data_IF_744545812530
#
_entry.id   IF_744545812530
#
_cell.length_a   1.000
_cell.length_b   1.000
_cell.length_c   1.000
_cell.angle_alpha   90.00
_cell.angle_beta   90.00
_cell.angle_gamma   90.00
#
_symmetry.space_group_name_H-M   'P 1'
#
loop_
_entity.id
_entity.type
_entity.pdbx_description
1 polymer ?
#
# COMPACT_ATOMS: atom_id res chain seq x y z
N UNK A 1 -0.75 -19.49 -19.92
CA UNK A 1 -1.13 -20.15 -18.65
C UNK A 1 -2.58 -19.64 -18.10
N UNK A 2 -3.53 -20.32 -17.69
CA UNK A 2 -4.13 -19.77 -16.53
C UNK A 2 -3.72 -19.63 -15.25
N UNK A 3 -4.23 -18.80 -14.69
CA UNK A 3 -3.56 -18.67 -13.20
C UNK A 3 -4.42 -19.84 -12.53
N UNK A 4 -3.68 -20.40 -11.68
CA UNK A 4 -4.71 -21.63 -10.74
C UNK A 4 -4.01 -21.11 -9.38
N UNK A 5 -4.86 -21.11 -8.19
CA UNK A 5 -5.22 -20.66 -7.42
C UNK A 5 -6.11 -21.15 -6.30
N UNK A 6 -5.00 -21.77 -5.19
CA UNK A 6 -5.58 -22.41 -3.85
C UNK A 6 -5.70 -21.64 -3.03
N UNK A 7 -6.87 -21.90 -2.02
CA UNK A 7 -7.31 -20.98 -1.39
C UNK A 7 -7.58 -21.87 0.19
N UNK A 8 -7.75 -21.95 1.01
CA UNK A 8 -8.27 -22.32 2.48
C UNK A 8 -8.59 -20.97 3.77
N UNK A 9 -10.10 -21.14 3.84
CA UNK A 9 -10.01 -20.11 5.13
C UNK A 9 -10.99 -20.47 6.56
N UNK A 10 -11.42 -19.34 6.83
CA UNK A 10 -12.82 -19.60 7.73
C UNK A 10 -12.65 -20.14 9.03
N UNK A 11 -13.60 -20.43 10.28
CA UNK A 11 -13.29 -21.08 11.14
C UNK A 11 -14.63 -22.02 11.22
N UNK A 12 -13.89 -23.27 11.69
CA UNK A 12 -14.65 -24.33 11.54
C UNK A 12 -15.96 -24.23 12.67
N UNK A 13 -15.83 -23.83 13.99
CA UNK A 13 -16.55 -23.89 15.11
C UNK A 13 -17.86 -22.92 14.60
N UNK A 14 -17.82 -22.28 13.67
CA UNK A 14 -19.13 -21.45 13.17
C UNK A 14 -19.76 -21.60 11.65
N UNK A 15 -19.39 -22.91 10.85
CA UNK A 15 -19.43 -23.20 10.00
C UNK A 15 -18.83 -22.80 8.55
N UNK A 16 -17.97 -21.86 8.52
CA UNK A 16 -17.92 -21.03 7.76
C UNK A 16 -16.31 -21.45 7.15
N UNK A 17 -15.62 -23.00 7.08
CA UNK A 17 -14.57 -23.75 6.66
C UNK A 17 -14.99 -23.54 5.45
N UNK A 18 -13.78 -22.88 5.00
CA UNK A 18 -14.18 -22.92 3.30
C UNK A 18 -12.41 -23.91 2.63
N UNK A 19 -12.46 -24.54 1.34
CA UNK A 19 -11.92 -24.59 1.04
C UNK A 19 -11.78 -24.80 -0.76
N UNK A 20 -10.90 -24.31 -1.97
CA UNK A 20 -11.67 -24.36 -3.08
C UNK A 20 -10.53 -24.24 -4.19
N UNK A 21 -10.16 -24.80 -5.19
CA UNK A 21 -9.34 -24.26 -6.38
C UNK A 21 -10.28 -23.67 -7.44
N UNK A 22 -9.57 -22.58 -7.85
CA UNK A 22 -10.04 -21.72 -8.67
C UNK A 22 -8.46 -21.87 -10.14
N UNK A 23 -9.37 -21.54 -11.44
CA UNK A 23 -8.62 -21.64 -12.69
C UNK A 23 -9.43 -21.24 -13.51
N UNK A 24 -8.92 -19.32 -13.75
CA UNK A 24 -9.73 -18.91 -14.26
C UNK A 24 -8.18 -17.58 -15.15
N UNK A 25 -8.87 -16.95 -15.69
CA UNK A 25 -8.21 -14.98 -15.77
C UNK A 25 -7.90 -14.61 -14.58
N UNK A 26 -6.66 -14.13 -14.26
CA UNK A 26 -6.37 -13.15 -12.97
C UNK A 26 -7.71 -12.57 -12.30
N UNK A 27 -7.99 -12.05 -13.35
CA UNK A 27 -9.35 -11.02 -12.54
C UNK A 27 -10.29 -11.70 -12.62
N UNK A 28 -11.11 -13.15 -13.14
CA UNK A 28 -11.97 -13.64 -12.70
C UNK A 28 -11.28 -14.63 -10.92
N UNK A 29 -10.67 -14.88 -11.59
CA UNK A 29 -9.63 -16.06 -10.33
C UNK A 29 -9.67 -15.06 -8.92
N UNK A 30 -9.57 -13.96 -9.48
CA UNK A 30 -8.98 -12.66 -7.72
C UNK A 30 -10.65 -12.21 -7.93
N UNK A 31 -11.33 -12.06 -8.34
CA UNK A 31 -12.88 -11.76 -8.03
C UNK A 31 -13.42 -13.04 -7.11
N UNK A 32 -13.25 -14.01 -7.54
CA UNK A 32 -13.71 -15.55 -6.76
C UNK A 32 -12.81 -15.46 -5.47
N UNK A 33 -11.70 -15.55 -5.18
CA UNK A 33 -11.07 -15.71 -3.98
C UNK A 33 -11.60 -14.58 -3.18
N UNK A 34 -11.67 -12.89 -3.66
CA UNK A 34 -12.05 -12.50 -2.44
C UNK A 34 -13.77 -12.71 -2.26
N UNK A 35 -14.55 -13.05 -2.91
CA UNK A 35 -15.74 -13.65 -2.44
C UNK A 35 -15.82 -14.42 -1.45
N UNK A 36 -15.37 -15.72 -1.63
CA UNK A 36 -14.56 -17.20 -0.71
C UNK A 36 -13.92 -16.15 0.86
N UNK A 37 -12.79 -15.41 1.10
CA UNK A 37 -12.99 -14.45 1.90
C UNK A 37 -13.76 -13.57 2.84
N UNK A 38 -14.51 -13.13 2.05
CA UNK A 38 -16.13 -12.75 2.31
C UNK A 38 -16.87 -13.42 3.33
N UNK A 39 -17.32 -14.71 2.37
CA UNK A 39 -17.45 -15.92 3.22
C UNK A 39 -17.04 -16.58 4.69
N UNK A 40 -16.09 -16.79 4.61
CA UNK A 40 -14.70 -16.69 4.96
C UNK A 40 -14.72 -16.37 6.44
N UNK A 41 -15.08 -15.11 6.55
CA UNK A 41 -15.23 -13.51 7.60
C UNK A 41 -14.26 -13.33 7.37
N UNK A 42 -13.78 -12.57 6.58
CA UNK A 42 -12.42 -11.71 6.58
C UNK A 42 -11.44 -12.45 5.77
N UNK A 43 -11.07 -13.32 5.83
CA UNK A 43 -9.12 -13.91 5.59
C UNK A 43 -9.56 -15.19 5.00
N UNK A 44 -9.03 -15.57 3.73
CA UNK A 44 -8.39 -16.35 3.35
C UNK A 44 -7.15 -16.89 3.30
N UNK A 45 -6.18 -17.91 3.05
CA UNK A 45 -4.63 -17.94 2.69
C UNK A 45 -5.20 -18.98 1.24
N UNK A 46 -3.85 -18.23 0.47
CA UNK A 46 -4.59 -18.20 -0.90
C UNK A 46 -2.47 -18.44 -1.46
N UNK A 47 -2.41 -19.88 -2.28
CA UNK A 47 -1.79 -19.84 -2.91
C UNK A 47 -1.75 -19.97 -4.34
N UNK A 48 -1.02 -19.37 -5.03
CA UNK A 48 -1.20 -18.33 -6.41
C UNK A 48 -0.20 -18.88 -7.58
N UNK A 49 -0.43 -18.36 -8.67
CA UNK A 49 0.76 -18.15 -9.45
C UNK A 49 1.99 -18.77 -9.56
N UNK A 50 2.20 -19.98 -9.34
CA UNK A 50 3.28 -20.53 -9.55
C UNK A 50 3.90 -19.98 -11.08
N UNK A 51 5.33 -19.89 -10.75
CA UNK A 51 5.92 -19.14 -11.97
C UNK A 51 7.42 -19.26 -12.03
N UNK A 52 7.97 -19.81 -13.32
CA UNK A 52 9.49 -19.79 -13.13
C UNK A 52 10.85 -19.00 -12.36
N UNK A 53 11.51 -19.95 -11.77
CA UNK A 53 12.39 -18.85 -10.99
C UNK A 53 13.20 -18.09 -12.57
N UNK A 54 13.09 -18.14 -13.60
CA UNK A 54 13.46 -17.19 -14.71
C UNK A 54 12.45 -16.12 -14.68
N UNK A 55 11.07 -16.08 -14.45
CA UNK A 55 9.84 -15.34 -14.77
C UNK A 55 10.16 -14.56 -13.52
N UNK A 56 10.85 -14.93 -12.11
CA UNK A 56 10.85 -14.06 -10.96
C UNK A 56 12.07 -13.06 -11.18
N UNK A 57 12.85 -13.62 -12.08
CA UNK A 57 14.46 -13.14 -12.25
C UNK A 57 13.70 -11.63 -12.70
N UNK A 58 13.17 -11.89 -14.20
CA UNK A 58 13.06 -11.03 -14.35
C UNK A 58 12.02 -10.03 -14.44
N UNK A 59 10.67 -10.18 -13.62
CA UNK A 59 9.84 -9.63 -13.29
C UNK A 59 9.78 -9.03 -11.76
N UNK A 60 10.06 -9.91 -10.81
CA UNK A 60 9.66 -9.94 -9.36
C UNK A 60 11.02 -8.25 -8.91
N UNK A 61 10.09 -8.10 -7.67
CA UNK A 61 10.82 -6.94 -7.26
C UNK A 61 12.27 -7.59 -6.33
N UNK A 62 13.44 -7.68 -6.61
CA UNK A 62 14.02 -8.63 -6.52
C UNK A 62 15.03 -8.12 -5.46
N UNK A 63 15.29 -8.54 -4.37
CA UNK A 63 16.08 -7.34 -2.60
C UNK A 63 14.87 -6.69 -2.08
N UNK A 64 13.58 -7.06 -2.83
CA UNK A 64 12.64 -5.88 -2.35
C UNK A 64 12.23 -5.93 -0.28
N UNK A 65 12.29 -7.62 0.01
CA UNK A 65 12.39 -7.63 1.10
C UNK A 65 13.31 -7.43 2.00
N UNK A 66 14.84 -7.66 1.75
CA UNK A 66 15.91 -7.04 2.29
C UNK A 66 15.89 -5.77 2.27
N UNK A 67 15.79 -5.10 1.42
CA UNK A 67 15.50 -3.76 1.38
C UNK A 67 14.48 -3.30 2.68
N UNK A 68 13.46 -3.62 2.85
CA UNK A 68 12.45 -3.45 3.65
C UNK A 68 12.95 -3.56 4.65
N UNK A 69 13.88 -4.45 5.42
CA UNK A 69 14.33 -5.20 6.57
C UNK A 69 15.52 -3.51 6.60
N UNK A 70 16.31 -3.40 5.64
CA UNK A 70 17.01 -2.25 5.64
C UNK A 70 17.02 -1.52 6.80
N UNK A 71 15.55 -0.64 5.79
CA UNK A 71 14.94 0.57 5.94
C UNK A 71 14.47 0.69 7.21
N UNK A 72 13.94 -0.90 7.49
CA UNK A 72 13.10 -0.85 9.37
C UNK A 72 14.07 -0.90 9.91
N UNK A 73 15.29 -1.39 9.88
CA UNK A 73 16.69 -1.22 10.89
C UNK A 73 17.05 0.03 10.94
N UNK A 74 16.85 1.09 9.67
CA UNK A 74 17.48 2.41 9.91
C UNK A 74 16.71 3.02 10.54
N UNK A 75 15.08 2.72 10.27
CA UNK A 75 14.10 3.74 11.02
C UNK A 75 14.52 3.31 12.56
N UNK A 76 14.58 2.12 13.13
CA UNK A 76 14.69 1.87 14.69
C UNK A 76 15.69 2.21 15.16
N UNK A 77 17.11 2.73 14.61
CA UNK A 77 17.99 3.20 15.15
C UNK A 77 17.93 4.62 15.20
N UNK A 78 17.11 5.42 13.82
CA UNK A 78 16.69 6.75 14.48
C UNK A 78 15.62 6.75 15.26
N UNK A 79 14.43 5.72 15.58
CA UNK A 79 13.75 5.92 17.24
C UNK A 79 14.67 5.84 18.11
N UNK A 80 15.51 5.49 17.93
CA UNK A 80 16.51 5.19 19.72
C UNK A 80 16.90 6.66 19.89
N UNK A 81 17.06 7.41 18.76
CA UNK A 81 17.75 8.75 18.95
C UNK A 81 16.59 9.60 19.80
N UNK A 82 15.23 9.45 18.70
CA UNK A 82 13.88 10.72 19.26
C UNK A 82 13.15 9.93 18.36
N UNK A 83 11.86 10.24 18.57
CA UNK A 83 10.65 9.99 17.71
C UNK A 83 10.68 10.95 16.37
N UNK A 84 11.22 12.07 16.54
CA UNK A 84 11.50 12.54 15.22
C UNK A 84 12.34 11.99 14.01
N UNK A 85 13.56 11.81 15.04
CA UNK A 85 14.87 11.11 13.68
C UNK A 85 14.33 10.19 13.18
N UNK A 86 13.27 8.85 13.84
CA UNK A 86 12.49 8.12 13.15
C UNK A 86 12.56 7.78 11.66
N UNK A 87 11.39 8.59 11.59
CA UNK A 87 10.88 9.15 9.84
C UNK A 87 11.95 10.05 9.35
N UNK A 88 12.83 10.58 9.21
CA UNK A 88 14.06 11.46 9.21
C UNK A 88 14.83 10.10 8.14
N UNK A 89 15.47 9.37 9.18
CA UNK A 89 16.61 8.59 9.18
C UNK A 89 15.82 7.34 7.94
N UNK A 90 14.80 7.30 7.88
CA UNK A 90 13.67 6.26 7.16
C UNK A 90 14.19 7.15 5.49
N UNK A 91 13.34 8.01 5.79
CA UNK A 91 13.27 9.26 4.44
C UNK A 91 15.00 9.45 3.78
N UNK A 92 16.26 9.43 4.73
CA UNK A 92 17.17 9.36 4.35
C UNK A 92 17.85 8.23 3.18
N UNK A 93 17.35 7.59 3.83
CA UNK A 93 17.79 5.88 3.63
C UNK A 93 17.54 5.74 2.18
N UNK A 94 15.85 6.02 2.06
CA UNK A 94 15.50 6.11 0.68
C UNK A 94 15.18 6.81 -0.25
N UNK A 95 16.54 8.15 0.20
CA UNK A 95 16.67 9.24 -0.42
C UNK A 95 15.04 10.15 -1.06
N UNK A 96 14.52 10.11 -0.19
CA UNK A 96 12.84 11.09 0.44
C UNK A 96 13.23 12.16 0.81
N UNK A 97 11.97 12.27 2.05
CA UNK A 97 12.04 13.66 2.54
C UNK A 97 10.65 13.50 3.09
N UNK A 98 10.97 13.68 4.84
CA UNK A 98 9.79 14.66 5.16
C UNK A 98 9.18 15.97 5.27
N UNK A 99 7.54 15.60 4.19
CA UNK A 99 7.53 17.00 3.63
C UNK A 99 6.28 18.05 4.65
N UNK A 100 5.77 17.19 5.69
CA UNK A 100 5.13 18.16 6.26
C UNK A 100 4.64 17.37 7.83
N UNK A 101 4.42 18.21 9.07
CA UNK A 101 4.02 17.71 9.98
C UNK A 101 2.99 18.38 10.24
N UNK A 102 1.58 17.97 10.30
CA UNK A 102 0.51 18.14 10.66
C UNK A 102 -0.77 17.38 11.32
N UNK A 103 -1.76 17.74 11.98
CA UNK A 103 -3.16 17.54 12.47
C UNK A 103 -4.02 17.03 10.86
N UNK A 104 -4.39 16.02 11.49
CA UNK A 104 -5.22 15.62 9.99
C UNK A 104 -6.52 16.20 10.83
N UNK A 105 -6.91 17.18 9.15
CA UNK A 105 -8.18 17.84 9.66
C UNK A 105 -9.32 17.39 9.13
N UNK A 106 -9.24 16.14 8.12
CA UNK A 106 -10.20 15.63 7.24
C UNK A 106 -9.95 14.14 7.29
N UNK A 107 -10.49 13.04 7.54
CA UNK A 107 -10.77 11.80 6.84
C UNK A 107 -12.35 11.80 5.91
N UNK A 108 -12.21 11.15 5.07
CA UNK A 108 -13.06 10.41 4.07
C UNK A 108 -12.53 9.19 4.03
N UNK A 109 -13.65 8.53 4.43
CA UNK A 109 -13.12 6.81 3.90
C UNK A 109 -14.62 6.02 2.81
N UNK A 110 -14.91 5.25 1.82
CA UNK A 110 -15.57 4.34 1.26
C UNK A 110 -14.67 3.03 1.35
N UNK A 111 -15.33 1.80 1.80
CA UNK A 111 -15.55 0.94 1.34
C UNK A 111 -15.80 0.35 0.04
N UNK A 112 -15.62 0.05 -1.12
CA UNK A 112 -16.17 -0.78 -1.84
C UNK A 112 -15.55 -1.67 -2.46
N UNK A 113 -16.34 -2.56 -2.51
CA UNK A 113 -15.84 -3.67 -3.77
C UNK A 113 -14.55 -4.79 -2.54
N UNK A 114 -14.77 -4.64 -0.81
CA UNK A 114 -13.89 -5.01 -0.57
C UNK A 114 -12.23 -4.21 -0.33
N UNK A 115 -12.52 -3.17 -0.93
CA UNK A 115 -11.23 -2.01 -0.65
C UNK A 115 -11.49 -0.44 -0.12
N UNK A 116 -10.62 -0.42 0.55
CA UNK A 116 -10.97 1.19 1.19
C UNK A 116 -10.21 2.06 0.61
N UNK A 117 -11.13 3.56 0.00
CA UNK A 117 -11.28 4.15 -1.22
C UNK A 117 -11.28 5.58 0.42
N UNK A 118 -10.05 6.54 -0.02
CA UNK A 118 -10.22 7.85 0.49
C UNK A 118 -9.45 8.96 0.78
N UNK A 119 -9.61 9.64 1.39
CA UNK A 119 -8.86 10.82 1.35
C UNK A 119 -8.58 11.75 2.74
N UNK A 120 -6.97 12.25 3.13
CA UNK A 120 -6.88 12.79 3.76
C UNK A 120 -6.72 13.62 4.00
N UNK A 121 -7.10 14.75 4.85
CA UNK A 121 -6.06 16.12 4.71
C UNK A 121 -5.84 16.23 5.92
N UNK A 122 -4.41 16.92 5.48
CA UNK A 122 -3.37 17.63 6.54
C UNK A 122 -3.10 19.01 6.08
N UNK A 123 -3.69 20.27 7.02
CA UNK A 123 -3.21 21.33 6.58
C UNK A 123 -3.60 21.74 4.98
N UNK A 124 -2.81 21.84 4.21
CA UNK A 124 -2.81 22.34 2.69
C UNK A 124 -2.32 20.82 2.14
N UNK A 125 -2.30 20.31 2.53
CA UNK A 125 -1.86 18.88 2.33
C UNK A 125 -3.42 17.75 1.77
N UNK A 126 -3.47 17.09 0.35
CA UNK A 126 -4.43 15.66 0.69
C UNK A 126 -3.37 14.49 -0.32
N UNK A 127 -4.31 13.54 0.86
CA UNK A 127 -3.32 12.56 0.54
C UNK A 127 -4.41 11.67 -0.08
N UNK A 128 -4.64 11.11 -1.51
CA UNK A 128 -5.49 9.93 -1.66
C UNK A 128 -5.11 8.10 -1.23
N UNK A 129 -6.14 7.84 -0.84
CA UNK A 129 -5.58 6.33 -0.86
C UNK A 129 -6.83 5.01 -1.13
N UNK A 130 -5.97 3.94 -1.54
CA UNK A 130 -6.32 2.94 -1.96
C UNK A 130 -6.29 1.52 -1.62
N UNK A 131 -6.40 1.42 -0.02
CA UNK A 131 -5.65 0.69 0.78
C UNK A 131 -4.41 1.19 1.43
N UNK A 132 -3.67 1.59 0.28
CA UNK A 132 -2.32 2.50 0.15
C UNK A 132 -2.28 3.94 -0.29
N UNK A 133 -1.55 4.87 -0.03
CA UNK A 133 -1.40 6.18 -0.23
C UNK A 133 -1.02 5.81 -1.90
N UNK A 134 -1.96 7.02 -2.68
CA UNK A 134 -2.12 6.95 -3.95
C UNK A 134 -1.31 8.13 -4.37
N UNK A 135 -1.84 9.46 -3.85
CA UNK A 135 -1.70 10.64 -4.79
C UNK A 135 -1.43 11.49 -3.43
N UNK A 136 0.09 12.37 -3.06
CA UNK A 136 0.37 13.58 -2.05
C UNK A 136 0.28 14.95 -3.26
N UNK A 137 -1.23 15.66 -2.46
CA UNK A 137 -0.64 16.97 -3.49
C UNK A 137 -0.47 18.08 -2.32
N UNK A 138 -0.47 19.24 -2.53
CA UNK A 138 -0.08 20.55 -1.80
C UNK A 138 -0.75 21.46 -2.87
N UNK A 139 -1.91 22.54 -1.89
CA UNK A 139 -2.49 23.20 -2.59
C UNK A 139 -3.36 23.06 -4.10
N UNK A 140 -3.15 21.71 -4.32
CA UNK A 140 -3.44 21.17 -5.77
C UNK A 140 -2.70 20.68 -6.25
N UNK A 141 -1.04 21.26 -6.15
CA UNK A 141 -0.10 20.46 -6.88
C UNK A 141 0.57 19.60 -6.31
N UNK A 142 0.64 18.30 -7.70
CA UNK A 142 1.18 16.94 -7.02
C UNK A 142 2.60 16.88 -6.79
N UNK A 143 2.70 16.11 -5.42
CA UNK A 143 3.98 16.15 -4.91
C UNK A 143 4.38 14.82 -5.13
N UNK A 144 3.47 13.64 -5.47
CA UNK A 144 4.06 12.17 -5.30
C UNK A 144 3.19 11.69 -6.14
N UNK A 145 3.29 10.44 -6.88
CA UNK A 145 2.27 9.48 -7.27
C UNK A 145 2.93 8.07 -7.30
N UNK A 146 1.94 7.09 -7.06
CA UNK A 146 1.77 6.10 -6.87
C UNK A 146 2.43 5.31 -8.00
N UNK A 147 3.51 4.49 -8.19
CA UNK A 147 4.09 3.89 -7.18
C UNK A 147 5.61 4.68 -6.59
N UNK A 148 5.54 5.52 -6.41
CA UNK A 148 6.49 6.53 -5.55
C UNK A 148 5.30 6.05 -4.40
N UNK A 149 6.48 5.90 -2.96
CA UNK A 149 6.50 5.59 -1.70
C UNK A 149 5.53 6.60 -0.94
N UNK A 150 3.80 7.02 -0.66
CA UNK A 150 3.79 8.18 0.29
C UNK A 150 3.44 7.01 1.86
N UNK A 151 4.21 7.59 2.95
CA UNK A 151 4.22 7.10 4.61
C UNK A 151 3.35 8.43 5.14
N UNK A 152 2.73 7.26 6.08
CA UNK A 152 2.53 8.34 7.35
C UNK A 152 2.72 8.01 8.63
N UNK A 153 3.45 9.06 9.44
CA UNK A 153 3.82 8.45 11.08
C UNK A 153 3.56 9.11 11.98
N UNK A 154 2.76 8.74 13.07
CA UNK A 154 2.46 9.35 14.28
C UNK A 154 3.48 9.99 15.22
N UNK A 155 3.23 11.31 14.89
CA UNK A 155 4.28 12.40 15.76
C UNK A 155 4.81 12.33 17.26
N UNK A 156 3.46 11.24 17.71
CA UNK A 156 4.08 11.28 19.15
C UNK A 156 4.98 10.06 19.12
N UNK A 157 4.78 8.98 18.53
CA UNK A 157 5.20 7.84 18.59
C UNK A 157 6.06 7.76 17.89
N UNK A 158 6.44 8.34 16.87
CA UNK A 158 7.07 7.81 15.27
C UNK A 158 7.00 7.08 14.84
N UNK A 159 6.08 6.04 15.12
CA UNK A 159 5.72 4.55 14.72
C UNK A 159 4.64 4.78 12.83
N UNK A 160 4.96 4.19 11.93
CA UNK A 160 4.04 4.43 10.69
C UNK A 160 2.75 4.03 11.10
N UNK A 161 2.04 4.82 10.57
CA UNK A 161 0.91 4.90 10.75
C UNK A 161 -0.46 4.51 9.33
N UNK A 162 -0.88 3.19 8.96
CA UNK A 162 -1.69 2.90 8.09
C UNK A 162 -2.66 3.49 7.76
N UNK A 163 -3.36 4.09 6.22
CA UNK A 163 -4.29 4.72 6.16
C UNK A 163 -5.87 3.76 6.90
N UNK A 164 -5.40 2.84 7.03
CA UNK A 164 -6.53 2.61 7.80
C UNK A 164 -6.77 2.58 9.58
N UNK A 165 -5.34 2.67 9.80
CA UNK A 165 -5.29 2.97 11.73
C UNK A 165 -5.34 4.78 11.76
N UNK A 166 -5.25 5.52 10.65
CA UNK A 166 -5.18 7.24 10.62
C UNK A 166 -6.17 7.41 11.20
N UNK A 167 -6.24 8.60 12.06
CA UNK A 167 -7.58 8.95 12.82
C UNK A 167 -7.43 10.25 12.60
N UNK A 168 -8.74 11.07 12.66
CA UNK A 168 -9.02 12.17 12.93
C UNK A 168 -8.33 13.20 13.89
N UNK A 169 -7.56 14.48 13.83
CA UNK A 169 -7.27 15.16 15.15
C UNK A 169 -5.87 14.27 15.10
N UNK A 170 -5.49 13.15 14.55
CA UNK A 170 -3.97 12.71 14.85
C UNK A 170 -3.09 13.72 14.22
N UNK A 171 -2.12 14.00 14.86
CA UNK A 171 -0.59 14.67 14.79
C UNK A 171 -0.08 13.79 13.93
N UNK A 172 0.46 13.70 12.32
CA UNK A 172 1.39 13.45 11.61
C UNK A 172 2.38 13.88 11.00
N UNK A 173 3.56 12.73 10.52
CA UNK A 173 4.60 13.57 9.42
C UNK A 173 4.18 12.65 8.11
N UNK A 174 4.28 13.14 7.46
CA UNK A 174 4.04 12.42 5.97
C UNK A 174 5.74 12.53 5.18
N UNK A 175 6.11 11.75 4.71
CA UNK A 175 7.14 11.58 3.57
C UNK A 175 6.85 10.61 2.57
N UNK A 176 7.36 10.88 1.72
CA UNK A 176 7.22 10.66 0.45
C UNK A 176 9.08 10.28 -0.17
N UNK A 177 9.19 9.09 -0.99
CA UNK A 177 10.21 8.93 -1.93
C UNK A 177 9.95 8.41 -3.69
N UNK A 178 10.87 8.66 -4.16
CA UNK A 178 10.38 8.40 -5.74
C UNK A 178 10.55 7.14 -5.77
N UNK A 179 9.70 6.47 -6.72
CA UNK A 179 9.83 4.92 -7.14
C UNK A 179 11.30 4.26 -7.70
N UNK A 180 12.03 5.60 -8.05
CA UNK A 180 13.77 5.09 -8.49
C UNK A 180 14.71 4.99 -7.42
N UNK A 181 13.47 5.16 -6.30
CA UNK A 181 14.72 4.48 -5.16
C UNK A 181 13.94 3.56 -4.31
N UNK A 182 13.06 2.55 -5.04
CA UNK A 182 12.76 1.43 -4.66
C UNK A 182 13.00 0.09 -5.47
N UNK A 183 12.93 -1.13 -4.51
CA UNK A 183 12.81 -2.26 -5.17
C UNK A 183 11.82 -2.98 -5.86
N UNK A 184 11.18 -2.45 -6.81
CA UNK A 184 9.86 -2.20 -7.80
C UNK A 184 9.75 -3.88 -8.71
N UNK A 185 8.64 -4.49 -8.55
CA UNK A 185 8.37 -5.39 -9.23
C UNK A 185 8.18 -5.00 -10.77
N UNK A 186 7.64 -5.74 -11.92
CA UNK A 186 7.30 -4.96 -13.12
C UNK A 186 5.90 -4.78 -13.32
N UNK A 187 4.93 -5.59 -12.36
CA UNK A 187 3.71 -5.02 -12.10
C UNK A 187 3.23 -3.60 -11.98
N UNK A 188 4.38 -2.79 -11.34
CA UNK A 188 4.02 -0.99 -11.07
C UNK A 188 4.50 -0.55 -12.61
N UNK A 189 4.93 -1.16 -13.65
CA UNK A 189 4.70 -0.42 -14.50
C UNK A 189 4.04 -0.58 -15.37
N UNK A 190 3.03 -1.23 -15.17
CA UNK A 190 1.28 -1.77 -16.11
C UNK A 190 0.53 -1.04 -15.93
N UNK A 191 0.79 0.59 -17.01
CA UNK A 191 -0.18 1.54 -17.42
C UNK A 191 -1.59 1.17 -17.30
N UNK A 192 -2.22 -0.50 -17.66
CA UNK A 192 -3.84 -0.29 -17.01
C UNK A 192 -3.84 -0.50 -15.73
N UNK A 193 -3.39 -1.09 -15.53
CA UNK A 193 -3.38 -1.33 -13.88
C UNK A 193 -3.58 -0.06 -13.11
N UNK A 194 -2.78 1.07 -13.38
CA UNK A 194 -2.40 2.56 -12.88
C UNK A 194 -3.36 3.19 -13.21
N UNK A 195 -4.35 3.12 -14.71
CA UNK A 195 -5.33 3.93 -15.23
C UNK A 195 -6.62 3.17 -14.23
N UNK A 196 -6.50 1.81 -14.32
CA UNK A 196 -7.56 1.27 -13.55
C UNK A 196 -7.60 2.42 -12.03
N UNK A 197 -6.25 2.40 -11.41
CA UNK A 197 -6.08 2.60 -9.99
C UNK A 197 -6.22 4.46 -9.67
N UNK A 198 -6.26 4.97 -10.87
CA UNK A 198 -6.50 6.34 -11.01
C UNK A 198 -7.80 6.74 -11.09
N UNK A 199 -8.68 6.01 -11.96
CA UNK A 199 -10.09 6.08 -12.03
C UNK A 199 -10.73 5.64 -10.73
N UNK A 200 -10.57 4.85 -9.70
CA UNK A 200 -10.92 4.28 -8.33
C UNK A 200 -10.43 5.60 -7.31
N UNK A 201 -9.73 6.21 -7.49
CA UNK A 201 -9.13 7.24 -6.42
C UNK A 201 -9.73 8.92 -7.27
N UNK A 202 -10.36 8.55 -8.23
CA UNK A 202 -10.50 10.02 -9.28
C UNK A 202 -9.42 10.57 -9.06
N UNK A 203 -8.37 10.49 -9.74
CA UNK A 203 -6.89 11.41 -10.19
C UNK A 203 -6.58 10.60 -11.17
N UNK A 204 -5.67 11.64 -12.11
CA UNK A 204 -5.06 11.14 -13.07
C UNK A 204 -3.40 10.86 -12.13
N UNK A 205 -3.26 9.23 -12.56
CA UNK A 205 -1.90 8.93 -12.77
C UNK A 205 -0.92 8.84 -13.94
N UNK A 206 -1.28 8.70 -14.17
CA UNK A 206 -0.52 8.63 -15.84
C UNK A 206 -0.03 9.64 -16.06
N UNK A 207 -0.25 10.82 -16.13
CA UNK A 207 0.49 11.93 -16.84
C UNK A 207 1.34 12.22 -15.52
N UNK A 208 1.59 11.71 -14.68
CA UNK A 208 2.59 12.14 -13.01
C UNK A 208 3.39 10.55 -13.27
N UNK A 209 4.08 9.73 -13.99
CA UNK A 209 4.71 8.73 -13.94
C UNK A 209 5.60 9.04 -14.82
#
# INVERSE_FOLDING_TARGET
MFPVRLQWGGNPEINKYLETFIRGSIGNASSMVRQASIFAGGLVCVARNSVTAGYVKKNGALDGVSHAIETGRVFYKGLKQNVESAPESAAEFLKGEVVIEGKVDEIILNTTGGFDVGVVKVKDYEITFWNEYMTLEKNGERLATFPDLIMTFDSITGMPVTSVEIKQNQVVKIMKTSKKNLKLGSGMKDKSLLEQAGKIINKDILNYI
#
